data_IF_393856486471
#
_entry.id   IF_393856486471
#
_cell.length_a   1.000
_cell.length_b   1.000
_cell.length_c   1.000
_cell.angle_alpha   90.00
_cell.angle_beta   90.00
_cell.angle_gamma   90.00
#
_symmetry.space_group_name_H-M   'P 1'
#
loop_
_entity.id
_entity.type
_entity.pdbx_description
1 polymer ?
#
# COMPACT_ATOMS: atom_id res chain seq x y z
N UNK A 1 -0.91 13.56 2.18
CA UNK A 1 0.49 12.73 1.34
C UNK A 1 -0.41 12.39 0.20
N UNK A 2 0.35 12.64 -1.33
CA UNK A 2 0.06 12.76 -2.27
C UNK A 2 0.64 10.73 -2.63
N UNK A 3 0.64 9.89 -3.34
CA UNK A 3 1.13 8.96 -3.41
C UNK A 3 2.47 8.73 -4.65
N UNK A 4 2.57 9.49 -5.47
CA UNK A 4 3.90 10.47 -5.78
C UNK A 4 5.38 10.53 -4.83
N UNK A 5 4.80 10.93 -3.38
CA UNK A 5 5.65 10.81 -2.43
C UNK A 5 6.26 9.22 -1.84
N UNK A 6 5.50 8.57 -1.85
CA UNK A 6 5.90 6.71 -1.59
C UNK A 6 7.52 6.47 -2.65
N UNK A 7 7.91 6.84 -3.69
CA UNK A 7 9.00 6.68 -4.49
C UNK A 7 10.36 6.65 -3.37
N UNK A 8 10.73 5.96 -3.46
CA UNK A 8 12.14 5.73 -2.15
C UNK A 8 11.44 5.46 -0.83
N UNK A 9 10.51 4.58 -0.75
CA UNK A 9 9.72 4.68 0.65
C UNK A 9 10.08 2.99 0.57
N UNK A 10 10.11 2.48 2.29
CA UNK A 10 10.12 1.45 2.55
C UNK A 10 8.87 1.03 3.09
N UNK A 11 8.00 -0.29 2.90
CA UNK A 11 6.82 -0.88 3.66
C UNK A 11 7.74 -1.81 4.62
N UNK A 12 7.43 -1.03 6.07
CA UNK A 12 7.99 -1.25 7.20
C UNK A 12 7.05 -2.28 8.03
N UNK A 13 5.37 -2.47 8.04
CA UNK A 13 4.55 -2.63 8.78
C UNK A 13 3.12 -3.18 7.80
N UNK A 14 2.84 -3.92 7.81
CA UNK A 14 1.38 -4.63 7.39
C UNK A 14 0.73 -5.03 8.49
N UNK A 15 -0.48 -4.83 8.81
CA UNK A 15 -1.25 -5.35 9.63
C UNK A 15 -2.91 -5.05 9.58
N UNK A 16 -3.42 -4.84 10.52
CA UNK A 16 -4.78 -4.88 10.60
C UNK A 16 -5.31 -3.94 11.99
N UNK A 17 -6.32 -3.30 11.33
CA UNK A 17 -6.81 -2.24 12.89
C UNK A 17 -8.36 -2.17 12.67
N UNK A 18 -9.20 -3.00 13.94
CA UNK A 18 -10.55 -2.64 13.61
C UNK A 18 -10.98 -3.12 12.19
N UNK A 19 -10.23 -4.21 11.99
CA UNK A 19 -10.91 -4.66 10.57
C UNK A 19 -10.50 -4.32 9.48
N UNK A 20 -9.48 -2.76 9.42
CA UNK A 20 -9.03 -2.14 8.29
C UNK A 20 -7.16 -3.26 8.42
N UNK A 21 -7.10 -3.63 6.80
CA UNK A 21 -5.78 -3.46 6.69
C UNK A 21 -5.02 -2.31 6.52
N UNK A 22 -3.60 -2.26 7.17
CA UNK A 22 -3.13 -0.92 6.92
C UNK A 22 -1.70 -1.60 6.25
N UNK A 23 -1.21 -0.64 5.71
CA UNK A 23 0.41 -0.86 5.22
C UNK A 23 1.14 0.50 5.76
N UNK A 24 2.45 0.49 6.51
CA UNK A 24 3.09 1.70 6.92
C UNK A 24 4.34 1.55 6.23
N UNK A 25 4.66 2.70 5.29
CA UNK A 25 5.86 3.37 4.84
C UNK A 25 6.64 4.05 5.72
N UNK A 26 7.96 3.53 5.49
CA UNK A 26 8.66 4.75 5.72
C UNK A 26 9.97 5.63 5.04
N UNK A 27 10.03 6.51 5.20
CA UNK A 27 11.36 7.63 4.33
C UNK A 27 12.27 7.07 4.24
N UNK A 28 12.78 6.40 2.89
CA UNK A 28 14.60 5.82 3.22
C UNK A 28 15.27 7.06 2.78
N UNK A 29 14.79 8.22 3.56
CA UNK A 29 15.74 9.26 2.83
C UNK A 29 17.20 9.15 4.51
N UNK A 30 17.64 10.33 4.02
CA UNK A 30 19.16 10.10 5.56
C UNK A 30 18.48 11.07 6.18
N UNK A 31 17.41 11.03 6.64
CA UNK A 31 17.06 12.28 7.82
C UNK A 31 16.12 11.50 8.59
N UNK A 32 15.66 11.91 10.14
CA UNK A 32 15.14 11.03 11.10
C UNK A 32 13.92 10.39 10.17
N UNK A 33 13.96 9.16 10.37
CA UNK A 33 13.07 8.31 9.57
C UNK A 33 11.32 8.57 10.28
N UNK A 34 10.60 8.89 8.76
CA UNK A 34 9.19 9.19 9.22
C UNK A 34 8.63 8.28 8.45
N UNK A 35 7.26 8.68 9.29
CA UNK A 35 6.63 6.91 8.89
C UNK A 35 5.32 7.75 8.49
N UNK A 36 4.49 6.67 7.47
CA UNK A 36 2.99 6.84 7.24
C UNK A 36 2.29 5.69 7.19
N UNK A 37 0.81 6.12 7.05
CA UNK A 37 -0.12 4.62 7.03
C UNK A 37 -0.60 5.36 5.85
N UNK A 38 -0.77 3.77 5.00
CA UNK A 38 -1.70 3.71 4.12
C UNK A 38 -3.06 2.61 4.70
N UNK A 39 -4.54 3.17 5.09
CA UNK A 39 -4.66 2.58 5.17
C UNK A 39 -6.42 1.80 4.15
N UNK A 40 -6.31 0.63 4.27
CA UNK A 40 -7.30 0.56 2.97
C UNK A 40 -8.56 -0.17 3.51
N UNK A 41 -10.06 0.18 2.70
CA UNK A 41 -10.89 0.55 3.28
C UNK A 41 -11.63 -0.15 1.98
N UNK A 42 -11.63 -0.25 0.97
CA UNK A 42 -11.91 -0.78 -0.66
C UNK A 42 -10.99 -2.71 -0.82
N UNK A 43 -11.66 -2.63 -2.11
CA UNK A 43 -10.82 -4.03 -2.59
C UNK A 43 -9.47 -3.46 -2.66
N UNK A 44 -8.66 -4.62 -2.99
CA UNK A 44 -6.99 -4.14 -3.14
C UNK A 44 -6.60 -5.62 -3.31
N UNK A 45 -5.22 -5.59 -4.80
CA UNK A 45 -4.63 -7.00 -4.75
C UNK A 45 -3.82 -6.83 -5.00
N UNK A 46 -3.10 -7.61 -4.48
CA UNK A 46 -1.63 -7.77 -4.54
C UNK A 46 -0.86 -8.90 -5.92
N UNK A 47 -0.52 -8.26 -6.99
CA UNK A 47 0.19 -8.68 -7.96
C UNK A 47 1.77 -9.07 -7.55
N UNK A 48 2.01 -10.24 -7.76
CA UNK A 48 3.38 -10.99 -7.74
C UNK A 48 4.31 -10.53 -8.75
N UNK A 49 5.65 -10.23 -8.54
CA UNK A 49 6.49 -10.08 -9.40
C UNK A 49 6.30 -11.16 -10.77
N UNK A 50 6.47 -10.66 -12.01
CA UNK A 50 5.54 -10.86 -13.22
C UNK A 50 6.32 -12.53 -13.52
N UNK A 51 8.03 -12.46 -12.74
CA UNK A 51 8.24 -14.08 -13.18
C UNK A 51 7.57 -15.23 -12.27
N UNK A 52 6.77 -14.84 -11.27
CA UNK A 52 6.12 -15.72 -10.50
C UNK A 52 5.02 -15.87 -11.15
N UNK A 53 4.94 -17.19 -11.90
CA UNK A 53 3.59 -17.52 -12.64
C UNK A 53 2.25 -18.23 -12.43
N UNK A 54 2.73 -18.20 -10.92
CA UNK A 54 1.30 -18.60 -9.76
C UNK A 54 0.33 -17.89 -9.59
N UNK A 55 -0.73 -17.60 -10.07
CA UNK A 55 -1.67 -16.53 -9.57
C UNK A 55 -2.23 -17.15 -8.11
N UNK A 56 -2.25 -16.32 -7.46
CA UNK A 56 -2.46 -16.62 -5.79
C UNK A 56 -3.91 -16.15 -6.08
N UNK A 57 -5.00 -16.84 -5.36
CA UNK A 57 -6.23 -16.78 -5.55
C UNK A 57 -6.31 -15.01 -4.60
N UNK A 58 -6.91 -14.61 -5.39
CA UNK A 58 -7.47 -13.38 -5.21
C UNK A 58 -8.35 -13.06 -3.60
N UNK A 59 -7.02 -13.39 -2.56
CA UNK A 59 -7.33 -13.51 -1.46
C UNK A 59 -7.55 -12.12 -0.53
N UNK A 60 -8.90 -11.26 -0.41
CA UNK A 60 -8.47 -10.56 0.24
C UNK A 60 -7.78 -10.40 2.06
N UNK A 61 -7.01 -11.10 2.79
CA UNK A 61 -6.53 -11.36 3.11
C UNK A 61 -5.25 -10.94 3.64
N UNK A 62 -4.91 -10.22 4.90
CA UNK A 62 -4.04 -9.41 4.96
C UNK A 62 -2.61 -10.04 4.63
N UNK A 63 -2.51 -11.70 4.34
CA UNK A 63 -1.64 -12.32 4.59
C UNK A 63 -0.88 -12.38 3.28
N UNK A 64 -1.55 -11.44 1.98
CA UNK A 64 -0.88 -10.87 0.38
C UNK A 64 -0.09 -9.57 0.55
N UNK A 65 -0.58 -8.94 1.28
CA UNK A 65 0.35 -7.65 2.24
C UNK A 65 1.37 -7.79 2.70
N UNK A 66 1.48 -9.08 4.07
CA UNK A 66 2.64 -9.38 4.30
C UNK A 66 3.77 -9.49 3.34
N UNK A 67 3.99 -10.03 1.85
CA UNK A 67 4.39 -10.25 1.01
C UNK A 67 5.56 -8.67 0.50
N UNK A 68 4.43 -7.80 0.33
CA UNK A 68 4.91 -5.99 0.30
C UNK A 68 6.00 -5.66 1.68
N UNK A 69 6.53 -6.31 2.37
CA UNK A 69 6.90 -6.37 3.92
C UNK A 69 8.55 -5.86 3.07
N UNK A 70 9.21 -5.05 3.36
CA UNK A 70 10.70 -4.75 3.41
C UNK A 70 11.12 -4.20 2.02
N UNK A 71 10.08 -4.31 1.54
CA UNK A 71 9.70 -3.87 -0.13
C UNK A 71 10.15 -2.04 -0.28
N UNK A 72 10.93 -2.06 -1.48
CA UNK A 72 10.97 -0.48 -1.48
C UNK A 72 9.99 -0.40 -2.69
N UNK A 73 9.28 0.62 -2.54
CA UNK A 73 8.07 1.46 -3.66
C UNK A 73 9.12 1.80 -4.77
N UNK A 74 9.01 1.89 -5.70
CA UNK A 74 9.35 2.14 -7.04
C UNK A 74 9.04 3.42 -7.98
N UNK A 75 7.56 3.22 -7.84
CA UNK A 75 6.69 3.96 -7.49
C UNK A 75 5.20 4.01 -7.08
N UNK A 76 4.68 5.18 -7.08
CA UNK A 76 2.74 5.35 -6.74
C UNK A 76 2.48 6.05 -7.62
N UNK A 77 1.10 5.81 -7.91
CA UNK A 77 -0.04 6.69 -8.67
C UNK A 77 -1.20 6.44 -8.27
N UNK A 78 -1.92 7.55 -8.74
CA UNK A 78 -3.38 7.26 -8.54
C UNK A 78 -3.76 7.08 -9.97
N UNK A 79 -4.74 6.07 -10.39
CA UNK A 79 -4.87 5.77 -12.32
C UNK A 79 -6.40 6.64 -12.20
N UNK A 80 -6.51 7.02 -13.67
CA UNK A 80 -7.52 8.08 -14.40
C UNK A 80 -9.02 7.13 -13.22
N UNK A 81 -9.52 6.12 -12.99
CA UNK A 81 -10.12 5.40 -12.12
C UNK A 81 -10.62 5.77 -11.15
N UNK A 82 -9.52 6.78 -10.25
CA UNK A 82 -9.39 6.37 -8.95
C UNK A 82 -8.27 5.82 -8.30
N UNK A 83 -7.99 4.51 -8.88
CA UNK A 83 -7.08 3.55 -8.24
C UNK A 83 -6.05 3.85 -7.58
N UNK A 84 -5.66 2.93 -6.43
CA UNK A 84 -4.16 3.66 -5.93
C UNK A 84 -3.26 2.58 -6.81
N UNK A 85 -2.34 2.34 -7.72
CA UNK A 85 -1.06 1.47 -7.68
C UNK A 85 0.21 2.13 -7.35
N UNK A 86 0.76 0.92 -6.68
CA UNK A 86 1.89 1.25 -5.86
C UNK A 86 3.18 0.30 -7.13
N UNK A 87 4.11 0.14 -7.38
CA UNK A 87 5.30 -0.82 -7.92
C UNK A 87 6.11 -0.54 -6.77
N UNK A 88 6.84 -2.06 -6.86
CA UNK A 88 7.86 -2.15 -5.69
C UNK A 88 8.88 -2.86 -6.69
N UNK A 89 9.99 -2.48 -5.97
CA UNK A 89 11.07 -2.38 -6.94
C UNK A 89 11.79 -3.82 -7.24
N UNK A 90 11.18 -4.89 -6.62
CA UNK A 90 11.22 -5.91 -6.96
C UNK A 90 10.13 -6.79 -8.01
N UNK A 91 9.40 -5.75 -8.69
CA UNK A 91 8.71 -6.13 -9.44
C UNK A 91 7.03 -6.50 -9.51
N UNK A 92 6.48 -6.55 -7.62
CA UNK A 92 5.22 -6.64 -7.38
C UNK A 92 4.37 -5.57 -7.08
N UNK A 93 3.33 -5.69 -7.47
CA UNK A 93 2.56 -4.38 -6.96
C UNK A 93 0.92 -4.40 -6.54
N UNK A 94 0.48 -3.67 -5.82
CA UNK A 94 -0.44 -2.92 -4.96
C UNK A 94 -1.46 -2.62 -5.86
N UNK A 95 -2.49 -2.98 -5.82
CA UNK A 95 -3.67 -1.97 -6.93
C UNK A 95 -4.77 -1.93 -5.65
N UNK A 96 -5.18 -0.75 -5.43
CA UNK A 96 -6.12 -0.48 -4.14
C UNK A 96 -7.63 0.46 -5.23
N UNK A 97 -8.84 -0.29 -5.10
CA UNK A 97 -9.46 0.48 -5.78
C UNK A 97 -10.04 1.93 -5.32
N UNK A 98 -10.14 2.96 -6.30
CA UNK A 98 -10.95 4.06 -5.72
C UNK A 98 -12.59 4.02 -6.02
N UNK A 99 -13.03 3.17 -5.82
CA UNK A 99 -14.66 2.80 -5.32
C UNK A 99 -14.31 2.26 -4.26
N UNK A 100 -15.44 3.53 -3.30
CA UNK A 100 -15.84 2.76 -2.04
C UNK A 100 -16.74 1.88 -1.84
N UNK A 101 -16.73 0.83 -1.51
CA UNK A 101 -17.71 -0.69 -0.95
C UNK A 101 -18.55 0.30 -0.56
N UNK A 102 -19.98 -0.18 -0.83
CA UNK A 102 -21.36 -0.03 -0.71
C UNK A 102 -21.88 0.74 0.37
N UNK A 103 -21.27 -0.24 1.44
CA UNK A 103 -21.38 -0.03 3.01
C UNK A 103 -20.68 0.94 3.50
N UNK A 104 -19.33 1.77 3.21
CA UNK A 104 -18.46 2.73 3.53
C UNK A 104 -18.57 3.85 3.26
N UNK A 105 -18.65 4.84 4.22
CA UNK A 105 -19.16 6.26 3.82
C UNK A 105 -17.70 6.66 4.17
N UNK A 106 -16.87 6.26 4.18
CA UNK A 106 -15.68 7.03 4.32
C UNK A 106 -14.77 7.13 2.60
N UNK A 107 -13.37 7.60 2.51
CA UNK A 107 -12.51 7.36 1.57
C UNK A 107 -11.94 5.74 0.99
N UNK A 108 -11.65 5.37 -0.20
CA UNK A 108 -11.66 4.03 -0.24
C UNK A 108 -10.27 3.73 0.35
N UNK A 109 -9.57 4.19 0.25
CA UNK A 109 -8.10 4.20 0.92
C UNK A 109 -7.57 5.81 1.10
N UNK A 110 -6.64 5.69 2.40
CA UNK A 110 -6.49 6.93 2.78
C UNK A 110 -4.90 7.27 3.53
N UNK A 111 -3.91 8.11 3.91
CA UNK A 111 -2.77 8.07 4.10
C UNK A 111 -2.66 9.17 5.27
N UNK A 112 -2.01 8.85 6.34
CA UNK A 112 -1.95 9.47 7.85
C UNK A 112 -0.84 10.71 7.29
N UNK A 113 -0.73 11.44 8.07
CA UNK A 113 0.42 12.52 7.88
C UNK A 113 2.03 11.54 8.05
N UNK A 114 2.67 12.06 7.62
CA UNK A 114 3.83 11.72 7.90
C UNK A 114 4.31 12.24 9.63
N UNK A 115 4.63 10.77 10.06
CA UNK A 115 4.67 11.15 11.75
C UNK A 115 6.62 11.06 11.84
N UNK A 116 6.96 11.77 12.42
CA UNK A 116 8.69 11.60 12.75
C UNK A 116 8.65 10.00 14.00
N UNK A 117 9.15 9.18 14.03
CA UNK A 117 9.61 8.31 14.78
C UNK A 117 9.85 8.95 15.74
N UNK A 118 9.84 9.21 17.16
CA UNK A 118 10.32 9.48 18.85
C UNK A 118 11.12 9.20 18.82
#
# INVERSE_FOLDING_TARGET
MHPDELAGCVVVEVGERQAWPFITFADGGRGPSREARLYLDSRWQVRPPSESGEALPPSADVCGLLDLNSLTVERARVSEAGDLEIRFADGSGLIVSGAGAPDIAGEPWWFTPWTAQG
#
